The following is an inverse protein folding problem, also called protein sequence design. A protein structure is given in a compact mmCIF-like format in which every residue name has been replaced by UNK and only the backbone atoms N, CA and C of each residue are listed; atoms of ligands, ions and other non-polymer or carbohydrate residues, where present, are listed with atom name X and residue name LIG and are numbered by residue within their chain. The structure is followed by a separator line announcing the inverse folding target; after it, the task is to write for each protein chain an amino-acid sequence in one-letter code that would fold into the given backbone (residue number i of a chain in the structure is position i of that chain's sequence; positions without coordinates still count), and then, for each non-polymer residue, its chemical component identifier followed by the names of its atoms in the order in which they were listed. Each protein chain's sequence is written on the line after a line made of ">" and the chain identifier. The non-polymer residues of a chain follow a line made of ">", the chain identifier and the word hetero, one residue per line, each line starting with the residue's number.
data_IF_089503995933
#
_entry.id   IF_089503995933
#
_cell.length_a   1.000
_cell.length_b   1.000
_cell.length_c   1.000
_cell.angle_alpha   90.00
_cell.angle_beta   90.00
_cell.angle_gamma   90.00
#
_symmetry.space_group_name_H-M   'P 1'
#
loop_
_entity.id
_entity.type
_entity.pdbx_description
1 polymer ?
#
# COMPACT_ATOMS: atom_id res chain seq x y z
N UNK A 1 24.93 47.71 2.94
CA UNK A 1 24.60 47.12 1.77
C UNK A 1 22.90 47.07 1.12
N UNK A 2 22.96 47.58 -0.07
CA UNK A 2 21.92 48.26 -0.58
C UNK A 2 21.64 46.87 -1.17
N UNK A 3 19.92 46.58 -0.96
CA UNK A 3 18.99 45.41 -1.02
C UNK A 3 18.70 45.60 -2.86
N UNK A 4 18.31 46.82 -3.20
CA UNK A 4 17.83 46.92 -4.47
C UNK A 4 18.91 46.66 -5.58
N UNK A 5 20.25 47.13 -5.25
CA UNK A 5 21.60 47.22 -6.25
C UNK A 5 21.98 45.78 -6.42
N UNK A 6 21.92 45.00 -5.24
CA UNK A 6 22.42 43.66 -5.18
C UNK A 6 21.46 42.66 -5.63
N UNK A 7 20.23 42.86 -5.64
CA UNK A 7 18.86 41.97 -6.87
C UNK A 7 19.30 42.30 -7.88
N UNK A 8 19.12 43.49 -8.22
CA UNK A 8 19.60 43.90 -9.79
C UNK A 8 21.26 43.34 -10.83
N UNK A 9 22.06 43.48 -9.62
CA UNK A 9 23.28 42.72 -9.94
C UNK A 9 22.90 41.53 -10.18
N UNK A 10 22.32 40.79 -9.28
CA UNK A 10 21.73 38.96 -9.58
C UNK A 10 20.88 38.96 -10.99
N UNK A 11 19.72 39.82 -11.51
CA UNK A 11 19.16 39.69 -12.49
C UNK A 11 20.26 40.16 -13.67
N UNK A 12 21.52 40.67 -13.46
CA UNK A 12 22.42 40.96 -14.55
C UNK A 12 22.14 42.32 -15.16
N UNK A 13 21.03 43.04 -14.49
CA UNK A 13 21.16 44.43 -14.95
C UNK A 13 22.06 45.43 -14.86
N UNK A 14 23.30 45.04 -13.83
CA UNK A 14 24.21 46.00 -13.20
C UNK A 14 25.28 45.33 -12.89
N UNK A 15 26.65 45.67 -13.32
CA UNK A 15 27.88 45.70 -13.47
C UNK A 15 28.58 45.00 -12.00
N UNK A 16 29.36 44.64 -11.30
CA UNK A 16 30.22 44.71 -10.16
C UNK A 16 30.76 46.12 -9.93
N UNK A 17 31.21 46.51 -11.16
CA UNK A 17 32.00 48.27 -10.53
C UNK A 17 30.41 49.11 -10.16
N UNK A 18 29.38 49.11 -10.35
CA UNK A 18 28.13 49.98 -9.77
C UNK A 18 28.17 49.57 -8.82
N UNK A 19 28.37 48.64 -7.56
CA UNK A 19 28.02 48.45 -6.78
C UNK A 19 28.94 49.18 -5.32
N UNK A 20 28.55 49.79 -4.60
CA UNK A 20 29.01 49.75 -3.26
C UNK A 20 29.71 48.85 -2.46
N UNK A 21 31.04 49.24 -2.20
CA UNK A 21 32.24 48.47 -1.76
C UNK A 21 31.34 47.21 -0.58
N UNK A 22 30.32 48.02 0.36
CA UNK A 22 29.58 46.81 1.31
C UNK A 22 28.35 45.93 0.33
N UNK A 23 28.13 46.55 -0.66
CA UNK A 23 26.96 44.86 -1.24
C UNK A 23 28.29 44.59 -2.38
N UNK A 24 29.25 45.07 -3.15
CA UNK A 24 30.13 44.16 -3.74
C UNK A 24 30.72 42.80 -2.74
N UNK A 25 31.05 43.31 -1.61
CA UNK A 25 31.72 42.09 -0.42
C UNK A 25 30.32 41.00 -0.11
N UNK A 26 29.46 41.67 -0.02
CA UNK A 26 27.74 40.95 -0.04
C UNK A 26 27.88 39.43 -1.31
N UNK A 27 27.97 40.43 -2.34
CA UNK A 27 27.90 39.65 -3.79
C UNK A 27 29.12 38.57 -4.21
N UNK A 28 30.40 38.50 -3.10
CA UNK A 28 31.61 38.08 -2.93
C UNK A 28 31.30 36.73 -2.23
N UNK A 29 30.38 37.34 -1.49
CA UNK A 29 29.53 36.15 -0.19
C UNK A 29 28.82 35.24 -0.27
N UNK A 30 28.12 35.97 -1.10
CA UNK A 30 26.52 35.26 -1.91
C UNK A 30 27.62 34.28 -3.05
N UNK A 31 28.20 34.58 -3.63
CA UNK A 31 28.69 34.11 -5.19
C UNK A 31 29.33 32.14 -4.34
N UNK A 32 30.20 32.80 -3.23
CA UNK A 32 31.07 31.30 -2.41
C UNK A 32 30.22 30.51 -2.18
N UNK A 33 29.27 30.99 -1.52
CA UNK A 33 27.83 30.36 -0.88
C UNK A 33 27.38 29.36 -2.37
N UNK A 34 26.87 30.12 -2.82
CA UNK A 34 26.52 29.07 -4.36
C UNK A 34 27.62 28.26 -4.78
N UNK A 35 28.99 28.26 -4.84
CA UNK A 35 30.07 27.29 -5.06
C UNK A 35 29.90 26.12 -4.02
N UNK A 36 30.14 26.35 -2.76
CA UNK A 36 29.98 25.32 -2.08
C UNK A 36 28.56 24.68 -2.08
N UNK A 37 27.62 25.59 -2.13
CA UNK A 37 26.00 24.97 -2.80
C UNK A 37 25.98 23.51 -3.83
N UNK A 38 26.80 23.99 -4.82
CA UNK A 38 26.87 23.64 -6.14
C UNK A 38 27.57 21.98 -5.92
N UNK A 39 28.83 21.93 -5.17
CA UNK A 39 29.42 21.06 -5.09
C UNK A 39 28.67 19.54 -3.95
N UNK A 40 27.82 20.27 -2.88
CA UNK A 40 27.04 19.62 -2.75
C UNK A 40 25.82 19.16 -3.36
N UNK A 41 25.19 19.86 -4.69
CA UNK A 41 24.30 19.67 -5.20
C UNK A 41 24.92 18.31 -6.50
N UNK A 42 25.94 19.12 -7.04
CA UNK A 42 26.73 18.18 -7.39
C UNK A 42 27.93 16.63 -7.29
N UNK A 43 27.31 16.45 -5.78
CA UNK A 43 28.07 15.32 -5.17
C UNK A 43 27.76 14.18 -5.98
N UNK A 44 28.14 13.52 -6.78
CA UNK A 44 28.25 11.82 -7.04
C UNK A 44 28.59 11.21 -5.90
N UNK A 45 27.79 10.37 -5.49
CA UNK A 45 28.97 9.24 -4.58
C UNK A 45 29.30 8.28 -5.22
N UNK A 46 30.62 7.87 -5.04
CA UNK A 46 31.23 6.68 -5.17
C UNK A 46 30.62 5.53 -5.70
N UNK A 47 30.97 4.69 -6.86
CA UNK A 47 29.85 3.50 -7.34
C UNK A 47 29.73 2.95 -6.02
N UNK A 48 30.86 2.62 -5.08
CA UNK A 48 31.00 1.47 -3.85
C UNK A 48 29.63 2.42 -2.99
N UNK A 49 29.45 3.73 -2.83
CA UNK A 49 28.80 3.70 -1.95
C UNK A 49 27.44 3.68 -2.39
N UNK A 50 27.48 3.79 -3.69
CA UNK A 50 26.04 3.42 -4.35
C UNK A 50 25.70 1.98 -4.25
N UNK A 51 26.56 1.16 -4.59
CA UNK A 51 26.35 -0.05 -4.07
C UNK A 51 25.91 -1.00 -2.11
N UNK A 52 26.68 0.26 -1.82
CA UNK A 52 26.35 -0.43 -0.42
C UNK A 52 24.92 -0.25 -0.33
N UNK A 53 24.37 1.31 -0.68
CA UNK A 53 23.36 1.41 -0.44
C UNK A 53 22.02 0.43 -0.94
N UNK A 54 22.31 0.33 -2.25
CA UNK A 54 21.02 -0.10 -3.01
C UNK A 54 21.34 -2.29 -2.44
N UNK A 55 21.96 -2.80 -2.10
CA UNK A 55 22.13 -3.69 -1.79
C UNK A 55 21.36 -3.47 0.01
N UNK A 56 21.20 -2.75 0.44
CA UNK A 56 20.51 -2.43 2.20
C UNK A 56 19.06 -2.26 1.56
N UNK A 57 18.82 -1.51 0.65
CA UNK A 57 17.75 -1.40 -0.01
C UNK A 57 17.03 -2.65 -0.22
N UNK A 58 17.72 -3.39 -1.10
CA UNK A 58 16.80 -4.91 -1.83
C UNK A 58 17.05 -5.79 -0.87
N UNK A 59 18.00 -6.04 0.25
CA UNK A 59 17.57 -7.17 1.35
C UNK A 59 16.74 -6.21 2.37
N UNK A 60 16.31 -5.39 2.73
CA UNK A 60 15.18 -4.69 3.42
C UNK A 60 14.12 -5.27 2.90
N UNK A 61 13.92 -4.83 1.43
CA UNK A 61 12.60 -5.29 0.47
C UNK A 61 12.01 -6.72 0.57
N UNK A 62 13.17 -7.52 0.42
CA UNK A 62 12.76 -8.84 0.79
C UNK A 62 12.22 -9.38 2.07
N UNK A 63 12.86 -8.57 3.21
CA UNK A 63 12.25 -9.37 4.36
C UNK A 63 10.94 -8.86 4.56
N UNK A 64 10.57 -7.23 3.72
CA UNK A 64 9.09 -6.90 3.97
C UNK A 64 8.21 -7.51 3.10
N UNK A 65 8.78 -8.51 2.17
CA UNK A 65 7.95 -9.42 1.10
C UNK A 65 8.11 -10.90 1.66
N UNK A 66 8.90 -11.81 2.15
CA UNK A 66 8.84 -12.58 3.28
C UNK A 66 7.76 -12.74 4.27
N UNK A 67 7.71 -11.22 5.06
CA UNK A 67 6.68 -11.00 6.13
C UNK A 67 5.22 -10.89 5.56
N UNK A 68 5.34 -10.32 4.04
CA UNK A 68 3.87 -10.69 3.49
C UNK A 68 3.18 -11.98 2.90
N UNK A 69 4.53 -12.27 2.45
CA UNK A 69 3.78 -14.24 2.01
C UNK A 69 3.76 -14.93 3.31
N UNK A 70 4.07 -14.52 4.17
CA UNK A 70 4.11 -15.49 5.81
C UNK A 70 2.50 -15.12 6.02
N UNK A 71 1.97 -13.96 5.95
CA UNK A 71 1.12 -13.26 6.65
C UNK A 71 0.26 -14.17 5.76
N UNK A 72 0.22 -14.21 4.68
CA UNK A 72 -0.70 -14.52 3.74
C UNK A 72 -1.19 -15.98 3.55
N UNK A 73 -0.15 -17.14 3.55
CA UNK A 73 -0.30 -17.92 4.26
C UNK A 73 -0.77 -18.49 5.75
N UNK A 74 -0.37 -17.76 6.51
CA UNK A 74 -0.66 -17.95 8.12
C UNK A 74 -2.38 -17.81 7.77
N UNK A 75 -2.38 -16.24 6.84
CA UNK A 75 -4.56 -16.47 6.72
C UNK A 75 -4.62 -17.54 5.60
N UNK A 76 -4.81 -17.75 4.95
CA UNK A 76 -4.98 -18.59 3.79
C UNK A 76 -5.31 -20.50 4.84
N UNK A 77 -4.39 -21.06 5.83
CA UNK A 77 -4.08 -21.84 6.57
C UNK A 77 -5.62 -21.57 7.63
N UNK A 78 -5.52 -20.47 8.20
CA UNK A 78 -6.92 -20.30 9.03
C UNK A 78 -7.92 -20.39 8.37
N UNK A 79 -8.24 -19.53 7.19
CA UNK A 79 -9.53 -19.61 6.21
C UNK A 79 -10.25 -20.74 6.46
N UNK A 80 -9.05 -21.84 5.89
CA UNK A 80 -9.28 -23.20 5.46
C UNK A 80 -9.90 -24.23 7.32
N UNK A 81 -9.10 -23.43 8.26
CA UNK A 81 -9.31 -24.28 9.12
C UNK A 81 -10.71 -23.83 9.76
N UNK A 82 -11.38 -23.08 9.41
CA UNK A 82 -12.45 -22.10 10.15
C UNK A 82 -13.31 -22.82 9.15
N UNK A 83 -13.54 -22.78 7.60
CA UNK A 83 -14.34 -23.75 6.62
C UNK A 83 -14.42 -24.87 6.92
N UNK A 84 -13.75 -26.05 7.52
CA UNK A 84 -13.47 -27.04 8.09
C UNK A 84 -14.20 -27.40 9.18
N UNK A 85 -14.65 -26.30 10.23
CA UNK A 85 -15.72 -26.52 11.24
C UNK A 85 -16.95 -27.26 11.26
N UNK A 86 -17.46 -28.39 11.48
CA UNK A 86 -18.60 -29.11 10.50
C UNK A 86 -19.82 -28.21 10.95
N UNK A 87 -20.28 -27.51 10.42
CA UNK A 87 -21.53 -26.93 10.61
C UNK A 87 -22.33 -27.49 11.06
N UNK A 88 -23.18 -27.28 12.52
CA UNK A 88 -24.25 -28.84 12.73
C UNK A 88 -25.13 -28.27 11.67
N UNK A 89 -25.58 -29.97 10.91
CA UNK A 89 -27.10 -30.13 10.69
C UNK A 89 -28.10 -29.64 11.22
N UNK A 90 -28.72 -28.51 10.68
CA UNK A 90 -29.99 -27.95 11.18
C UNK A 90 -30.94 -28.75 10.36
N UNK A 91 -31.05 -30.57 10.97
CA UNK A 91 -32.18 -31.05 10.35
C UNK A 91 -33.62 -30.14 10.10
N UNK A 92 -34.51 -29.97 8.51
CA UNK A 92 -35.53 -29.63 8.74
C UNK A 92 -36.99 -30.28 9.44
N UNK A 93 -37.96 -29.70 9.92
CA UNK A 93 -38.60 -30.02 10.84
C UNK A 93 -39.36 -31.05 9.77
N UNK A 94 -39.52 -32.43 10.65
CA UNK A 94 -40.35 -33.56 10.49
C UNK A 94 -41.75 -33.27 10.21
N UNK A 95 -42.32 -33.16 8.71
CA UNK A 95 -43.37 -32.80 8.26
C UNK A 95 -44.18 -34.13 9.10
N UNK A 96 -45.07 -33.99 10.28
CA UNK A 96 -45.77 -35.36 10.86
C UNK A 96 -47.37 -35.26 9.25
N UNK A 97 -46.97 -36.26 8.66
CA UNK A 97 -47.72 -37.11 8.46
C UNK A 97 -48.82 -37.07 8.83
N UNK A 98 -50.19 -36.25 8.60
CA UNK A 98 -51.42 -36.05 9.41
C UNK A 98 -52.04 -37.80 8.95
N UNK A 99 -52.51 -38.13 10.18
CA UNK A 99 -53.29 -39.38 10.11
C UNK A 99 -54.41 -39.49 8.95
N UNK A 100 -54.87 -38.61 8.36
CA UNK A 100 -56.14 -38.49 7.49
C UNK A 100 -55.31 -38.79 6.31
N UNK A 101 -54.48 -38.55 5.33
CA UNK A 101 -53.79 -38.96 4.12
C UNK A 101 -53.45 -40.46 4.17
N UNK A 102 -53.30 -41.08 5.59
CA UNK A 102 -53.05 -42.59 5.17
C UNK A 102 -54.69 -43.14 5.29
N UNK A 103 -55.74 -42.29 5.89
CA UNK A 103 -56.72 -43.05 6.18
C UNK A 103 -57.34 -42.74 4.65
N UNK A 104 -57.30 -41.84 3.65
CA UNK A 104 -57.82 -41.53 2.35
C UNK A 104 -56.82 -42.43 1.60
N UNK A 105 -55.93 -43.07 1.52
CA UNK A 105 -55.13 -44.08 0.84
C UNK A 105 -55.73 -45.50 1.03
N UNK A 106 -55.77 -46.01 2.19
CA UNK A 106 -56.67 -46.55 2.10
C UNK A 106 -58.36 -46.79 1.94
N UNK A 107 -58.96 -46.17 2.05
CA UNK A 107 -60.47 -45.73 1.31
C UNK A 107 -60.51 -46.01 0.17
N UNK A 108 -59.69 -44.80 -0.70
CA UNK A 108 -58.86 -45.29 -1.71
C UNK A 108 -58.67 -46.58 -2.57
N UNK A 109 -57.75 -46.93 -1.76
CA UNK A 109 -57.51 -48.86 -1.92
C UNK A 109 -58.94 -49.65 -1.93
N UNK A 110 -59.94 -49.62 -0.78
CA UNK A 110 -61.08 -50.28 -0.48
C UNK A 110 -61.92 -49.48 -1.97
N UNK A 111 -61.93 -48.69 -2.04
CA UNK A 111 -63.17 -48.23 -3.43
C UNK A 111 -62.62 -49.11 -4.12
N UNK A 112 -61.46 -49.03 -4.85
CA UNK A 112 -60.92 -50.07 -6.40
C UNK A 112 -60.90 -51.26 -5.94
N UNK A 113 -61.00 -51.75 -4.82
CA UNK A 113 -61.21 -53.00 -4.62
C UNK A 113 -62.82 -53.59 -4.37
N UNK A 114 -63.95 -52.92 -4.25
CA UNK A 114 -65.37 -53.33 -3.77
C UNK A 114 -65.78 -52.99 -5.57
N UNK A 115 -65.27 -52.57 -6.87
CA UNK A 115 -65.99 -52.31 -7.93
C UNK A 115 -65.24 -52.75 -9.01
N UNK A 116 -64.71 -53.94 -9.11
CA UNK A 116 -64.53 -54.72 -10.45
C UNK A 116 -64.51 -55.94 -10.21
#
# INVERSE_FOLDING_TARGET
>A
MNEEKFNRFLDGEVDLSELDEDTQKAVISYTKALEVAKIRFNYQPSNMMREKLLKKIKSRKRLVFELLVAGATAFAIFNVLISSIPKKVTMPPIQKATVSEVFDYLSLIKLVNDGF
#
